data_IF_444322697637
#
_entry.id   IF_444322697637
#
_cell.length_a   1.000
_cell.length_b   1.000
_cell.length_c   1.000
_cell.angle_alpha   90.00
_cell.angle_beta   90.00
_cell.angle_gamma   90.00
#
_symmetry.space_group_name_H-M   'P 1'
#
loop_
_entity.id
_entity.type
_entity.pdbx_description
1 polymer ?
#
# COMPACT_ATOMS: atom_id res chain seq x y z
N UNK A 1 9.98 -5.51 -5.36
CA UNK A 1 8.86 -6.32 -4.02
C UNK A 1 7.62 -5.29 -3.99
N UNK A 2 6.04 -5.50 -3.83
CA UNK A 2 5.41 -4.60 -3.26
C UNK A 2 4.90 -4.98 -2.03
N UNK A 3 4.31 -4.69 -1.53
CA UNK A 3 3.22 -4.52 -0.41
C UNK A 3 1.93 -3.46 -0.08
N UNK A 4 1.05 -3.65 -0.58
CA UNK A 4 -0.16 -3.23 -0.07
C UNK A 4 -0.72 -3.39 0.75
N UNK A 5 -0.90 -2.31 1.88
CA UNK A 5 -1.52 -2.93 3.27
C UNK A 5 -3.40 -2.31 3.25
N UNK A 6 -3.89 -3.32 3.68
CA UNK A 6 -5.54 -3.15 4.25
C UNK A 6 -5.52 -2.47 2.89
N UNK A 7 -5.72 -2.28 1.82
CA UNK A 7 -6.26 -1.84 0.90
C UNK A 7 -6.95 -2.13 -0.47
N UNK A 8 -6.32 -3.43 -1.16
CA UNK A 8 -6.86 -4.23 -2.13
C UNK A 8 -7.90 -4.95 -1.62
N UNK A 9 -8.87 -4.78 -2.69
CA UNK A 9 -10.55 -5.30 -3.16
C UNK A 9 -10.68 -5.85 -4.42
N UNK A 10 -11.51 -6.72 -4.83
CA UNK A 10 -11.73 -6.68 -6.06
C UNK A 10 -13.45 -6.26 -6.01
N UNK A 11 -14.25 -5.83 -5.20
CA UNK A 11 -14.96 -4.90 -5.02
C UNK A 11 -15.47 -3.64 -4.38
N UNK A 12 -14.06 -2.89 -3.81
CA UNK A 12 -13.88 -1.86 -3.14
C UNK A 12 -12.83 -0.66 -4.10
N UNK A 13 -12.83 0.14 -4.76
CA UNK A 13 -11.54 0.98 -5.21
C UNK A 13 -11.33 1.90 -4.49
N UNK A 14 -11.60 1.85 -3.07
CA UNK A 14 -11.25 3.93 -2.66
C UNK A 14 -12.53 4.30 -2.51
N UNK A 15 -12.81 4.75 -1.15
CA UNK A 15 -13.87 6.16 -1.24
C UNK A 15 -13.51 7.64 -1.41
N UNK A 16 -12.05 7.62 -1.46
CA UNK A 16 -11.68 9.50 -2.06
C UNK A 16 -11.40 9.29 -3.06
N UNK A 17 -12.10 10.64 -3.82
CA UNK A 17 -11.53 11.18 -5.39
C UNK A 17 -10.55 10.69 -5.51
N UNK A 18 -9.10 10.91 -4.59
CA UNK A 18 -7.49 10.72 -5.06
C UNK A 18 -7.57 9.25 -4.93
N UNK A 19 -8.13 8.44 -4.85
CA UNK A 19 -8.57 6.79 -5.18
C UNK A 19 -8.87 6.35 -6.48
N UNK A 20 -9.98 6.75 -6.76
CA UNK A 20 -11.14 6.41 -7.66
C UNK A 20 -11.61 7.75 -8.71
N UNK A 21 -11.15 8.65 -8.78
CA UNK A 21 -11.72 10.01 -9.11
C UNK A 21 -11.30 9.96 -10.61
N UNK A 22 -11.17 8.88 -11.07
CA UNK A 22 -10.71 8.60 -12.61
C UNK A 22 -10.89 7.45 -12.77
N UNK A 23 -11.30 7.42 -14.36
CA UNK A 23 -11.96 6.15 -14.62
C UNK A 23 -11.00 5.08 -15.05
N UNK A 24 -10.14 4.71 -14.09
CA UNK A 24 -8.87 3.82 -14.54
C UNK A 24 -9.58 2.34 -14.57
N UNK A 25 -10.41 2.02 -13.51
CA UNK A 25 -10.53 0.84 -13.30
C UNK A 25 -11.92 0.32 -14.48
N UNK A 26 -12.97 1.55 -15.11
CA UNK A 26 -14.21 1.51 -15.90
C UNK A 26 -14.36 2.08 -16.65
N UNK A 27 -14.27 1.49 -18.28
CA UNK A 27 -14.68 2.58 -19.41
C UNK A 27 -15.28 1.76 -20.21
N UNK A 28 -15.48 2.41 -21.63
CA UNK A 28 -16.08 1.26 -22.31
C UNK A 28 -15.44 0.36 -23.04
N UNK A 29 -14.23 -0.01 -22.85
CA UNK A 29 -13.28 -0.76 -23.69
C UNK A 29 -12.50 -1.53 -22.53
N UNK A 30 -12.47 -1.01 -21.38
CA UNK A 30 -12.40 -2.07 -20.61
C UNK A 30 -13.12 -1.96 -19.08
N UNK A 31 -12.82 -3.24 -18.22
CA UNK A 31 -12.88 -3.35 -16.75
C UNK A 31 -11.88 -4.33 -15.84
N UNK A 32 -11.43 -3.21 -14.99
CA UNK A 32 -10.50 -4.13 -13.90
C UNK A 32 -11.36 -3.94 -12.81
N UNK A 33 -9.79 -4.38 -11.93
CA UNK A 33 -10.40 -3.82 -10.17
C UNK A 33 -8.72 -3.52 -10.33
N UNK A 34 -8.72 -3.38 -8.57
CA UNK A 34 -7.18 -3.47 -7.98
C UNK A 34 -6.44 -4.50 -7.49
N UNK A 35 -6.78 -5.38 -7.12
CA UNK A 35 -6.32 -7.34 -7.76
C UNK A 35 -5.38 -7.27 -8.89
N UNK A 36 -6.41 -7.28 -9.81
CA UNK A 36 -5.46 -7.03 -11.09
C UNK A 36 -4.25 -6.40 -10.97
N UNK A 37 -4.82 -4.68 -11.34
CA UNK A 37 -3.68 -3.77 -10.88
C UNK A 37 -2.60 -4.04 -9.91
N UNK A 38 -3.14 -4.71 -8.89
CA UNK A 38 -1.56 -5.07 -7.88
C UNK A 38 -0.86 -6.29 -8.50
N UNK A 39 -2.11 -7.54 -9.03
CA UNK A 39 -0.96 -8.60 -9.64
C UNK A 39 -0.33 -7.97 -10.94
N UNK A 40 -0.21 -7.12 -11.23
CA UNK A 40 0.35 -6.41 -12.83
C UNK A 40 2.01 -6.52 -12.46
N UNK A 41 2.29 -6.82 -11.45
CA UNK A 41 3.61 -6.61 -11.00
C UNK A 41 4.47 -7.97 -11.33
N UNK A 42 3.62 -8.79 -10.97
CA UNK A 42 3.95 -10.32 -11.30
C UNK A 42 5.41 -10.44 -12.88
N UNK A 43 6.61 -11.38 -12.02
CA UNK A 43 6.27 -12.00 -11.43
C UNK A 43 7.32 -11.94 -10.16
N UNK A 44 7.04 -10.58 -10.14
CA UNK A 44 8.14 -9.97 -8.98
C UNK A 44 7.12 -10.23 -7.78
N UNK A 45 8.18 -10.30 -6.52
CA UNK A 45 7.57 -10.90 -5.04
C UNK A 45 6.16 -9.89 -4.69
N UNK A 46 4.96 -9.79 -3.69
CA UNK A 46 4.06 -9.55 -4.03
C UNK A 46 3.53 -9.62 -2.56
N UNK A 47 3.29 -9.38 -1.56
CA UNK A 47 2.59 -9.61 -0.10
C UNK A 47 1.51 -8.67 0.13
N UNK A 48 0.48 -9.43 0.07
CA UNK A 48 -0.64 -8.66 0.42
C UNK A 48 -1.02 -8.73 1.83
N UNK A 49 -1.28 -7.97 2.31
CA UNK A 49 -1.92 -7.71 3.72
C UNK A 49 -3.61 -7.27 4.27
N UNK A 50 -4.03 -7.80 4.81
CA UNK A 50 -5.74 -7.73 4.82
C UNK A 50 -5.97 -8.37 6.21
N UNK A 51 -7.34 -7.83 6.87
CA UNK A 51 -8.10 -7.85 8.17
C UNK A 51 -8.97 -8.35 7.87
N UNK A 52 -9.58 -8.26 8.99
CA UNK A 52 -11.40 -9.56 8.86
C UNK A 52 -12.56 -8.03 9.22
N UNK A 53 -12.33 -7.03 9.55
CA UNK A 53 -13.56 -5.63 9.29
C UNK A 53 -12.98 -4.25 8.29
N UNK A 54 -12.75 -4.81 7.22
CA UNK A 54 -13.26 -4.11 6.20
C UNK A 54 -13.20 -4.84 5.19
N UNK A 55 -12.87 -3.57 4.30
CA UNK A 55 -13.51 -4.57 2.91
C UNK A 55 -11.95 -5.11 2.03
N UNK A 56 -10.75 -5.61 3.39
CA UNK A 56 -10.02 -7.01 2.52
C UNK A 56 -10.82 -8.15 3.37
N UNK A 57 -11.23 -8.02 3.63
CA UNK A 57 -11.99 -9.14 4.19
C UNK A 57 -12.10 -10.93 3.51
N UNK A 58 -12.18 -10.39 2.65
CA UNK A 58 -12.51 -11.29 1.47
C UNK A 58 -11.09 -11.67 0.78
N UNK A 59 -10.56 -11.08 1.08
CA UNK A 59 -8.67 -11.23 0.28
C UNK A 59 -8.05 -13.06 0.59
N UNK A 60 -8.36 -13.99 1.69
CA UNK A 60 -7.61 -15.30 1.74
C UNK A 60 -9.06 -16.06 1.10
N UNK A 61 -10.14 -15.88 0.42
CA UNK A 61 -10.77 -16.55 -0.58
C UNK A 61 -11.42 -16.36 -1.60
N UNK A 62 -11.09 -14.33 -2.31
CA UNK A 62 -11.40 -14.40 -3.00
C UNK A 62 -10.21 -13.52 -3.69
N UNK A 63 -9.31 -12.45 -3.36
CA UNK A 63 -8.45 -11.47 -4.16
C UNK A 63 -7.48 -12.62 -4.18
N UNK A 64 -6.97 -13.73 -2.96
CA UNK A 64 -5.43 -14.08 -2.69
C UNK A 64 -5.66 -15.36 -4.17
N UNK A 65 -6.69 -15.57 -4.18
CA UNK A 65 -6.62 -17.11 -5.11
C UNK A 65 -6.76 -16.63 -6.65
N UNK A 66 -7.43 -15.32 -6.67
CA UNK A 66 -7.49 -14.61 -8.00
C UNK A 66 -5.81 -14.38 -8.10
N UNK A 67 -5.37 -13.54 -7.96
CA UNK A 67 -3.64 -13.47 -7.52
C UNK A 67 -2.58 -14.58 -8.00
N UNK A 68 -3.00 -15.72 -6.80
CA UNK A 68 -2.29 -16.82 -6.99
C UNK A 68 -2.38 -17.13 -8.55
N UNK A 69 -3.51 -16.91 -9.47
CA UNK A 69 -4.11 -17.33 -10.81
C UNK A 69 -3.05 -16.66 -11.59
N UNK A 70 -3.44 -15.51 -11.59
CA UNK A 70 -2.37 -14.88 -11.91
C UNK A 70 -1.23 -14.72 -12.41
N UNK A 71 0.25 -14.71 -11.16
CA UNK A 71 1.44 -15.28 -10.79
C UNK A 71 1.98 -16.25 -11.62
N UNK A 72 0.99 -17.93 -11.59
CA UNK A 72 0.89 -19.10 -11.89
C UNK A 72 1.53 -18.87 -13.50
N UNK A 73 0.16 -18.23 -14.18
CA UNK A 73 0.59 -17.92 -15.60
C UNK A 73 2.47 -17.23 -16.13
N UNK A 74 2.46 -17.00 -14.88
CA UNK A 74 4.14 -16.46 -14.78
C UNK A 74 4.99 -17.78 -14.46
N UNK A 75 4.58 -18.62 -14.23
CA UNK A 75 5.70 -19.71 -13.37
C UNK A 75 5.89 -19.32 -11.67
N UNK A 76 5.16 -18.30 -11.14
CA UNK A 76 6.15 -17.45 -9.87
C UNK A 76 5.02 -17.71 -9.14
N UNK A 77 3.72 -18.37 -8.96
CA UNK A 77 2.83 -18.61 -8.26
C UNK A 77 3.26 -18.29 -6.89
N UNK A 78 4.38 -18.81 -6.45
CA UNK A 78 4.93 -18.72 -4.74
C UNK A 78 5.37 -17.07 -4.84
N UNK A 79 5.27 -16.29 -5.46
CA UNK A 79 5.84 -15.33 -5.71
C UNK A 79 4.90 -14.01 -4.88
N UNK A 80 3.53 -14.51 -4.73
CA UNK A 80 2.58 -13.58 -4.18
C UNK A 80 2.08 -14.40 -2.84
N UNK A 81 2.20 -13.55 -1.70
CA UNK A 81 2.09 -14.36 -0.48
C UNK A 81 0.91 -13.12 0.18
N UNK A 82 -0.38 -13.84 1.00
CA UNK A 82 -1.01 -12.65 1.69
C UNK A 82 -0.79 -13.15 3.60
N UNK A 83 -0.73 -11.89 4.09
CA UNK A 83 -0.77 -12.20 5.25
C UNK A 83 -2.28 -11.19 5.68
N UNK A 84 -2.66 -12.04 6.71
CA UNK A 84 -4.36 -12.12 7.42
C UNK A 84 -4.58 -12.01 8.44
N UNK A 85 -5.19 -11.07 8.86
CA UNK A 85 -5.43 -10.63 10.29
C UNK A 85 -6.76 -10.79 10.76
N UNK A 86 -7.41 -11.89 10.63
CA UNK A 86 -8.93 -12.06 10.90
C UNK A 86 -9.50 -10.93 12.06
N UNK A 87 -8.69 -11.14 13.10
CA UNK A 87 -9.45 -10.63 14.26
C UNK A 87 -8.96 -9.01 14.67
N UNK A 88 -8.76 -8.53 13.65
CA UNK A 88 -7.99 -6.85 13.46
C UNK A 88 -8.49 -6.48 12.65
N UNK A 89 -8.72 -4.70 12.87
CA UNK A 89 -9.32 -4.02 12.53
C UNK A 89 -8.29 -3.14 11.06
N UNK A 90 -8.91 -2.25 10.72
CA UNK A 90 -8.42 -0.88 9.86
C UNK A 90 -7.38 -0.17 10.36
N UNK A 91 -5.90 -0.43 10.25
CA UNK A 91 -5.29 0.39 10.40
C UNK A 91 -3.69 -0.33 9.83
N UNK A 92 -2.81 0.07 10.33
CA UNK A 92 -1.38 0.25 10.04
C UNK A 92 -0.57 -0.13 11.32
N UNK A 93 -0.91 -0.86 12.16
CA UNK A 93 -0.19 -1.54 13.48
C UNK A 93 0.48 -2.29 13.33
N UNK A 94 0.91 -2.89 14.70
CA UNK A 94 2.41 -3.16 14.53
C UNK A 94 2.52 -4.71 13.66
N UNK A 95 1.12 -5.45 14.22
CA UNK A 95 0.94 -7.25 12.66
C UNK A 95 1.32 -6.65 11.77
N UNK A 96 0.89 -5.32 10.97
CA UNK A 96 0.85 -5.66 9.92
C UNK A 96 2.45 -4.93 9.54
N UNK A 97 3.17 -3.69 10.32
CA UNK A 97 4.01 -3.74 10.44
C UNK A 97 5.28 -4.70 10.42
N UNK A 98 5.34 -5.44 11.37
CA UNK A 98 6.02 -6.78 11.26
C UNK A 98 5.57 -7.65 10.26
N UNK A 99 5.04 -7.71 9.42
CA UNK A 99 4.98 -8.24 8.35
C UNK A 99 5.19 -7.87 6.87
N UNK A 100 4.94 -6.60 7.04
CA UNK A 100 5.94 -6.16 5.64
C UNK A 100 7.50 -6.60 6.11
N UNK A 101 7.88 -5.57 7.50
CA UNK A 101 9.24 -5.94 7.38
C UNK A 101 10.03 -7.30 7.20
N UNK A 102 9.57 -8.07 7.28
CA UNK A 102 9.64 -9.40 7.68
C UNK A 102 10.01 -9.45 6.07
N UNK A 103 8.81 -9.18 4.84
CA UNK A 103 8.67 -9.49 3.73
C UNK A 103 9.93 -8.34 2.82
N UNK A 104 9.94 -7.45 3.06
CA UNK A 104 11.19 -6.35 2.48
C UNK A 104 12.19 -7.24 3.14
N UNK A 105 12.68 -7.43 4.25
CA UNK A 105 13.96 -7.80 4.84
C UNK A 105 14.28 -9.53 3.74
N UNK A 106 13.13 -10.37 3.43
CA UNK A 106 13.52 -11.60 2.71
C UNK A 106 14.10 -11.08 1.42
N UNK A 107 13.26 -10.25 0.92
CA UNK A 107 13.53 -9.70 0.02
C UNK A 107 14.91 -8.62 -1.00
N UNK A 108 14.88 -8.06 -0.14
CA UNK A 108 15.82 -6.85 0.13
C UNK A 108 17.31 -7.16 0.49
N UNK A 109 17.35 -8.53 1.25
CA UNK A 109 18.94 -8.91 1.77
C UNK A 109 18.89 -7.76 3.05
N UNK A 110 17.50 -7.54 3.83
CA UNK A 110 17.63 -6.46 4.98
C UNK A 110 18.11 -7.43 6.19
N UNK A 111 18.87 -6.59 7.21
CA UNK A 111 19.18 -6.82 7.98
C UNK A 111 18.35 -6.42 9.64
N UNK A 112 16.91 -7.84 9.64
CA UNK A 112 16.03 -7.79 10.42
C UNK A 112 16.58 -7.60 11.51
N UNK A 113 17.75 -8.04 12.16
CA UNK A 113 18.07 -8.26 13.68
C UNK A 113 18.34 -6.69 14.20
N UNK A 114 18.55 -6.01 13.48
CA UNK A 114 18.49 -4.27 13.80
C UNK A 114 17.21 -3.76 14.47
N UNK A 115 16.19 -4.89 14.03
CA UNK A 115 14.48 -4.05 14.91
C UNK A 115 13.99 -5.15 15.49
N UNK A 116 14.82 -6.18 16.15
CA UNK A 116 14.56 -7.12 16.87
C UNK A 116 15.05 -7.23 18.05
N UNK A 117 13.60 -8.27 19.21
CA UNK A 117 14.13 -7.84 20.27
C UNK A 117 15.22 -9.59 20.72
N UNK A 118 15.25 -9.60 21.54
CA UNK A 118 15.79 -10.81 22.12
C UNK A 118 15.34 -12.14 21.67
N UNK A 119 13.80 -12.11 21.97
CA UNK A 119 12.88 -13.18 21.26
C UNK A 119 12.34 -13.30 19.86
N UNK A 120 13.08 -12.27 19.23
CA UNK A 120 12.94 -12.20 17.68
C UNK A 120 11.68 -11.34 17.17
N UNK A 121 10.99 -10.89 18.13
CA UNK A 121 9.87 -9.91 17.58
C UNK A 121 10.37 -8.82 17.08
N UNK A 122 9.58 -8.40 16.56
CA UNK A 122 9.81 -6.41 15.67
C UNK A 122 9.99 -5.74 17.41
N UNK A 123 10.91 -5.11 17.40
CA UNK A 123 10.70 -4.10 18.56
C UNK A 123 10.94 -2.31 17.58
N UNK A 124 10.36 -2.02 17.52
CA UNK A 124 10.33 -0.21 17.24
C UNK A 124 10.78 0.58 18.21
N UNK A 125 11.21 0.71 19.07
CA UNK A 125 11.52 0.84 20.65
C UNK A 125 12.86 1.85 20.13
N UNK A 126 13.85 1.27 19.58
CA UNK A 126 15.07 2.10 18.84
C UNK A 126 14.69 3.11 18.34
N UNK A 127 13.23 3.62 17.15
CA UNK A 127 13.00 4.87 16.18
C UNK A 127 12.51 5.81 17.09
N UNK A 128 13.35 6.53 16.84
CA UNK A 128 12.90 7.93 16.89
C UNK A 128 11.51 8.66 16.48
N UNK A 129 10.75 8.97 17.08
CA UNK A 129 9.61 9.83 16.49
C UNK A 129 9.93 11.45 16.47
N UNK A 130 9.93 11.86 15.28
CA UNK A 130 10.17 13.31 15.27
C UNK A 130 8.89 14.00 15.47
N UNK A 131 9.35 15.30 15.91
CA UNK A 131 8.08 16.12 15.75
C UNK A 131 7.31 16.69 14.42
N UNK A 132 6.27 16.64 14.02
CA UNK A 132 5.85 17.33 12.93
C UNK A 132 6.65 18.41 12.33
N UNK A 133 7.24 19.22 13.48
CA UNK A 133 7.71 20.79 12.90
C UNK A 133 9.32 19.98 11.91
N UNK A 134 9.33 19.08 12.59
CA UNK A 134 11.27 18.69 12.08
C UNK A 134 10.65 18.17 10.90
N UNK A 135 9.45 17.63 10.36
CA UNK A 135 9.23 17.28 8.96
C UNK A 135 9.17 17.87 7.96
N UNK A 136 8.91 18.74 8.34
CA UNK A 136 7.86 20.45 7.41
C UNK A 136 9.59 20.87 6.32
N UNK A 137 8.92 20.48 5.13
CA UNK A 137 9.81 21.33 4.24
C UNK A 137 10.14 22.59 3.70
N UNK A 138 9.02 23.35 4.95
CA UNK A 138 8.19 24.70 4.14
C UNK A 138 7.84 25.23 6.04
N UNK A 139 8.75 24.87 6.78
CA UNK A 139 8.51 25.31 8.01
C UNK A 139 8.34 27.03 8.07
N UNK A 140 7.66 27.34 9.24
CA UNK A 140 7.59 29.29 9.32
C UNK A 140 8.61 30.10 9.19
N UNK A 141 9.71 29.81 9.70
CA UNK A 141 10.70 30.65 9.67
C UNK A 141 11.43 29.91 7.72
N UNK A 142 11.22 29.38 7.02
CA UNK A 142 11.19 28.84 5.70
C UNK A 142 10.44 28.93 4.39
N UNK A 143 9.34 29.93 4.53
CA UNK A 143 7.91 29.62 3.55
C UNK A 143 8.58 29.43 2.48
N UNK A 144 6.82 29.00 1.40
CA UNK A 144 6.93 28.22 0.47
C UNK A 144 7.50 29.73 -0.59
N UNK A 145 7.81 29.19 -1.83
CA UNK A 145 8.34 30.40 -2.64
C UNK A 145 7.33 31.01 -2.78
N UNK A 146 7.18 32.38 -3.72
CA UNK A 146 6.32 32.97 -3.65
C UNK A 146 5.39 32.34 -5.02
N UNK A 147 6.02 31.90 -5.67
CA UNK A 147 5.64 31.26 -7.66
C UNK A 147 4.69 29.99 -7.06
N UNK A 148 4.50 29.35 -5.80
CA UNK A 148 3.82 28.24 -5.55
C UNK A 148 2.54 28.76 -5.66
N UNK A 149 1.87 27.51 -6.07
CA UNK A 149 0.42 27.44 -6.27
C UNK A 149 -0.18 26.68 -4.36
N UNK A 150 -1.17 27.58 -4.22
CA UNK A 150 -1.37 27.54 -2.77
C UNK A 150 -2.85 27.15 -2.58
N UNK A 151 -3.57 27.38 -3.68
CA UNK A 151 -4.95 27.15 -3.81
C UNK A 151 -5.19 25.97 -4.72
N UNK A 152 -6.28 25.10 -3.81
CA UNK A 152 -6.56 23.85 -4.46
C UNK A 152 -7.99 24.14 -6.16
N UNK A 153 -8.36 25.41 -6.04
CA UNK A 153 -8.77 25.12 -7.26
C UNK A 153 -8.34 25.45 -8.22
N UNK A 154 -6.61 26.36 -7.81
CA UNK A 154 -5.81 26.47 -9.18
C UNK A 154 -5.43 25.30 -9.14
N UNK A 155 -4.87 24.39 -8.68
CA UNK A 155 -4.23 23.30 -9.08
C UNK A 155 -5.03 22.32 -9.71
N UNK A 156 -6.34 22.44 -9.42
CA UNK A 156 -7.27 21.28 -10.56
C UNK A 156 -7.04 22.40 -11.83
N UNK A 157 -7.82 23.39 -11.87
CA UNK A 157 -7.70 24.04 -13.18
C UNK A 157 -6.28 23.88 -13.66
N UNK A 158 -5.39 23.97 -13.25
CA UNK A 158 -3.81 23.49 -13.90
C UNK A 158 -4.34 21.74 -14.81
N UNK A 159 -4.56 21.56 -13.81
CA UNK A 159 -5.17 19.80 -14.43
C UNK A 159 -5.53 19.50 -15.39
N UNK A 160 -6.59 20.14 -15.75
CA UNK A 160 -7.94 20.21 -16.42
C UNK A 160 -7.48 20.92 -18.01
N UNK A 161 -6.62 21.83 -17.58
CA UNK A 161 -6.24 22.64 -19.11
C UNK A 161 -5.41 21.79 -19.88
N UNK A 162 -4.96 20.23 -19.17
CA UNK A 162 -4.07 19.73 -20.16
C UNK A 162 -4.59 18.66 -21.35
N UNK A 163 -6.44 18.59 -21.14
CA UNK A 163 -7.10 17.79 -22.23
C UNK A 163 -7.29 19.02 -23.01
#
# INVERSE_FOLDING_TARGET
ASVPVVMVSANFYGGCTCESGLPIHKNAEHETNNVEIAASIAPKPLLIISNGEDWTKNVPQVEFPHMQRIYDLTGAKENVENAHFADEGHDYGPSKRAATYRFLAKHFELDLSRIQNGDGEIDESVLTVHDRGDLLVFPPDRPRPDYAITDGDLVIAELDRRE
#
